data_IF_689678014888
#
_entry.id   IF_689678014888
#
_cell.length_a   1.000
_cell.length_b   1.000
_cell.length_c   1.000
_cell.angle_alpha   90.00
_cell.angle_beta   90.00
_cell.angle_gamma   90.00
#
_symmetry.space_group_name_H-M   'P 1'
#
loop_
_entity.id
_entity.type
_entity.pdbx_description
1 polymer ?
#
# COMPACT_ATOMS: atom_id res chain seq x y z
N UNK A 1 21.53 67.90 -16.88
CA UNK A 1 21.15 67.32 -15.60
C UNK A 1 20.44 66.28 -14.94
N UNK A 2 21.21 65.20 -14.84
CA UNK A 2 20.78 64.10 -13.95
C UNK A 2 19.29 63.00 -14.48
N UNK A 3 19.37 62.06 -15.61
CA UNK A 3 19.40 60.96 -14.72
C UNK A 3 18.23 60.31 -14.32
N UNK A 4 17.46 59.81 -14.97
CA UNK A 4 16.85 58.28 -14.61
C UNK A 4 16.17 57.38 -15.20
N UNK A 5 17.07 56.82 -15.21
CA UNK A 5 16.33 55.39 -16.16
C UNK A 5 15.83 53.94 -15.17
N UNK A 6 14.79 54.05 -15.68
CA UNK A 6 14.11 53.03 -14.61
C UNK A 6 13.93 51.49 -14.87
N UNK A 7 15.47 51.05 -14.57
CA UNK A 7 15.21 49.59 -14.61
C UNK A 7 14.31 48.53 -14.11
N UNK A 8 13.27 47.98 -14.88
CA UNK A 8 12.36 47.12 -14.36
C UNK A 8 13.33 45.81 -13.70
N UNK A 9 13.94 45.59 -12.91
CA UNK A 9 14.19 44.58 -12.51
C UNK A 9 12.94 43.53 -12.11
N UNK A 10 12.64 42.43 -13.29
CA UNK A 10 12.04 41.31 -13.56
C UNK A 10 12.58 40.73 -12.32
N UNK A 11 12.10 40.73 -11.33
CA UNK A 11 11.92 39.14 -10.42
C UNK A 11 11.83 38.14 -10.94
N UNK A 12 12.77 36.90 -11.19
CA UNK A 12 12.10 35.99 -11.58
C UNK A 12 11.60 35.00 -10.32
N UNK A 13 10.79 35.02 -10.29
CA UNK A 13 9.94 33.97 -9.38
C UNK A 13 10.09 32.82 -9.72
N UNK A 14 10.87 32.21 -8.79
CA UNK A 14 10.94 30.83 -8.93
C UNK A 14 9.62 30.52 -8.37
N UNK A 15 8.63 29.87 -9.29
CA UNK A 15 7.97 29.17 -9.24
C UNK A 15 8.75 28.20 -8.85
N UNK A 16 8.94 27.47 -7.89
CA UNK A 16 8.70 25.99 -7.01
C UNK A 16 7.62 25.40 -7.64
N UNK A 17 7.71 24.70 -8.36
CA UNK A 17 6.50 23.53 -8.96
C UNK A 17 6.00 23.06 -8.17
N UNK A 18 5.26 23.10 -7.13
CA UNK A 18 4.22 22.58 -6.20
C UNK A 18 3.84 20.94 -7.04
N UNK A 19 4.58 20.15 -6.64
CA UNK A 19 4.20 18.97 -7.67
C UNK A 19 2.85 18.28 -6.92
N UNK A 20 1.83 18.04 -7.83
CA UNK A 20 0.86 17.59 -7.73
C UNK A 20 1.14 16.08 -7.66
N UNK A 21 0.48 15.46 -5.94
CA UNK A 21 0.54 14.11 -5.92
C UNK A 21 0.02 13.34 -6.61
N UNK A 22 0.84 12.29 -6.77
CA UNK A 22 1.13 11.15 -7.52
C UNK A 22 -0.33 9.72 -6.93
N UNK A 23 -1.15 9.73 -7.45
CA UNK A 23 -2.26 9.33 -6.45
C UNK A 23 -1.62 7.16 -6.35
N UNK A 24 -2.07 6.96 -5.43
CA UNK A 24 -2.21 5.43 -5.51
C UNK A 24 -2.72 4.94 -6.73
N UNK A 25 -2.76 3.10 -6.69
CA UNK A 25 -3.91 2.95 -7.42
C UNK A 25 -5.46 3.14 -6.71
N UNK A 26 -6.34 3.20 -7.22
CA UNK A 26 -7.73 3.81 -6.77
C UNK A 26 -8.07 2.76 -5.94
N UNK A 27 -9.05 2.78 -4.89
CA UNK A 27 -9.22 2.18 -3.77
C UNK A 27 -9.76 0.16 -4.27
N UNK A 28 -11.05 0.28 -5.61
CA UNK A 28 -10.68 -1.19 -5.67
C UNK A 28 -9.46 -2.36 -5.76
N UNK A 29 -8.49 -1.87 -6.77
CA UNK A 29 -7.20 -2.61 -6.72
C UNK A 29 -6.91 -3.23 -5.42
N UNK A 30 -6.38 -2.00 -4.42
CA UNK A 30 -5.97 -1.95 -3.77
C UNK A 30 -6.51 -3.10 -2.50
N UNK A 31 -7.83 -3.22 -2.26
CA UNK A 31 -8.65 -4.03 -1.70
C UNK A 31 -8.76 -5.12 -2.53
N UNK A 32 -8.37 -5.35 -3.48
CA UNK A 32 -8.10 -7.06 -4.17
C UNK A 32 -6.95 -7.04 -4.21
N UNK A 33 -6.22 -6.43 -4.31
CA UNK A 33 -4.66 -7.03 -4.04
C UNK A 33 -4.52 -7.49 -2.23
N UNK A 34 -5.30 -6.63 -1.47
CA UNK A 34 -5.01 -7.31 -0.30
C UNK A 34 -6.24 -8.87 -0.28
N UNK A 35 -6.97 -8.97 -0.39
CA UNK A 35 -8.08 -10.01 -0.53
C UNK A 35 -7.15 -10.93 -1.17
N UNK A 36 -6.55 -11.24 -2.22
CA UNK A 36 -5.78 -11.79 -2.95
C UNK A 36 -4.32 -12.61 -2.12
N UNK A 37 -3.63 -11.39 -1.00
CA UNK A 37 -2.73 -11.57 -0.23
C UNK A 37 -3.19 -12.64 0.56
N UNK A 38 -4.36 -11.97 1.46
CA UNK A 38 -4.88 -12.20 2.44
C UNK A 38 -5.08 -14.76 2.12
N UNK A 39 -5.81 -15.13 1.21
CA UNK A 39 -6.15 -16.07 0.48
C UNK A 39 -5.08 -16.98 0.68
N UNK A 40 -3.59 -16.12 0.28
CA UNK A 40 -2.11 -16.95 0.04
C UNK A 40 -2.05 -16.91 1.35
N UNK A 41 -1.79 -16.70 2.20
CA UNK A 41 -1.33 -16.72 3.89
C UNK A 41 -2.19 -17.75 4.58
N UNK A 42 -1.40 -18.47 5.71
CA UNK A 42 -1.98 -19.12 6.78
C UNK A 42 -2.67 -18.58 7.73
N UNK A 43 -3.96 -19.39 8.49
CA UNK A 43 -5.06 -18.86 9.64
C UNK A 43 -4.15 -18.32 10.50
N UNK A 44 -3.08 -18.81 10.98
CA UNK A 44 -2.10 -17.80 12.09
C UNK A 44 -1.34 -16.18 11.91
N UNK A 45 -1.02 -16.25 10.24
CA UNK A 45 -0.42 -15.27 10.05
C UNK A 45 -1.90 -14.23 9.62
N UNK A 46 -3.10 -14.58 8.89
CA UNK A 46 -4.07 -13.92 8.68
C UNK A 46 -4.55 -13.05 10.41
N UNK A 47 -4.74 -14.17 11.39
CA UNK A 47 -5.29 -13.60 12.86
C UNK A 47 -4.19 -12.70 13.81
N UNK A 48 -2.89 -13.04 12.82
CA UNK A 48 -2.28 -11.89 13.74
C UNK A 48 -2.05 -10.63 12.92
N UNK A 49 -2.24 -10.82 11.75
CA UNK A 49 -1.92 -9.69 10.83
C UNK A 49 -3.40 -8.36 11.22
N UNK A 50 -4.67 -9.16 11.40
CA UNK A 50 -5.93 -8.83 11.35
C UNK A 50 -5.63 -8.40 13.26
N UNK A 51 -5.07 -8.89 14.11
CA UNK A 51 -5.15 -8.52 15.45
C UNK A 51 -4.66 -6.85 15.37
N UNK A 52 -3.17 -6.89 14.74
CA UNK A 52 -2.76 -5.76 15.01
C UNK A 52 -3.72 -4.42 13.93
N UNK A 53 -3.97 -4.57 12.74
CA UNK A 53 -4.49 -3.80 12.08
C UNK A 53 -5.49 -3.58 12.90
N UNK A 54 -6.44 -4.10 13.55
CA UNK A 54 -7.93 -4.33 14.39
C UNK A 54 -7.79 -3.15 15.81
N UNK A 55 -6.17 -3.23 16.51
CA UNK A 55 -5.95 -2.35 17.45
C UNK A 55 -6.12 -1.05 17.20
N UNK A 56 -6.05 -1.01 16.13
CA UNK A 56 -6.66 0.95 15.56
C UNK A 56 -8.28 0.94 15.18
N UNK A 57 -9.20 0.31 15.50
CA UNK A 57 -10.64 -0.18 15.06
C UNK A 57 -11.27 1.48 15.58
N UNK A 58 -11.05 1.87 16.81
CA UNK A 58 -11.87 3.20 17.69
C UNK A 58 -10.90 4.54 16.87
N UNK A 59 -10.03 4.49 16.28
CA UNK A 59 -9.48 6.00 15.83
C UNK A 59 -10.08 5.53 13.86
N UNK A 60 -9.86 4.05 13.11
CA UNK A 60 -9.94 3.78 11.93
C UNK A 60 -11.19 2.81 11.89
N UNK A 61 -12.37 3.21 12.10
CA UNK A 61 -13.22 1.85 11.62
C UNK A 61 -13.24 1.48 10.11
N UNK A 62 -13.55 2.34 9.57
CA UNK A 62 -13.74 2.01 8.18
C UNK A 62 -11.95 1.37 7.65
N UNK A 63 -11.35 1.26 8.57
CA UNK A 63 -9.90 0.63 8.31
C UNK A 63 -9.27 -0.18 8.84
N UNK A 64 -9.81 -1.17 9.06
CA UNK A 64 -9.53 -1.63 10.89
C UNK A 64 -9.03 -3.35 10.09
N UNK A 65 -9.40 -3.87 8.63
CA UNK A 65 -9.38 -5.24 8.04
C UNK A 65 -8.37 -4.65 7.79
N UNK A 66 -7.48 -6.19 6.60
CA UNK A 66 -6.82 -6.27 5.86
C UNK A 66 -6.81 -5.61 4.26
N UNK A 67 -8.35 -5.69 3.87
CA UNK A 67 -8.55 -5.31 2.64
C UNK A 67 -8.74 -3.55 2.90
N UNK A 68 -9.75 -2.94 3.71
CA UNK A 68 -9.88 -1.47 4.03
C UNK A 68 -8.89 -1.05 4.56
N UNK A 69 -7.74 -1.60 5.46
CA UNK A 69 -6.30 -1.12 5.73
C UNK A 69 -5.67 -0.81 4.31
N UNK A 70 -5.36 -1.25 3.34
CA UNK A 70 -4.81 -1.65 1.81
C UNK A 70 -5.09 -0.07 1.38
N UNK A 71 -5.63 1.07 1.66
CA UNK A 71 -6.24 2.32 1.02
C UNK A 71 -6.45 3.49 1.83
N UNK A 72 -5.76 2.93 3.47
CA UNK A 72 -5.65 3.73 4.49
C UNK A 72 -4.67 5.32 3.66
N UNK A 73 -3.33 4.59 3.41
CA UNK A 73 -1.86 5.18 3.21
C UNK A 73 -2.52 6.94 2.38
N UNK A 74 -3.66 6.33 1.24
CA UNK A 74 -4.38 7.30 0.44
C UNK A 74 -4.92 8.59 1.44
N UNK A 75 -5.33 7.90 2.22
CA UNK A 75 -6.71 8.37 3.12
C UNK A 75 -6.25 9.99 3.76
N UNK A 76 -4.87 9.43 4.69
CA UNK A 76 -4.05 10.33 5.75
C UNK A 76 -3.10 11.14 4.61
N UNK A 77 -3.04 11.08 3.38
CA UNK A 77 -1.81 11.95 2.81
C UNK A 77 -2.71 13.43 2.98
N UNK A 78 -3.47 13.66 3.55
CA UNK A 78 -4.16 15.20 3.42
C UNK A 78 -4.63 15.71 2.20
N UNK A 79 -5.62 15.84 1.75
CA UNK A 79 -6.63 16.21 0.69
C UNK A 79 -7.26 17.48 1.44
N UNK A 80 -6.79 18.04 2.86
CA UNK A 80 -7.32 19.04 3.47
C UNK A 80 -8.96 18.90 4.29
N UNK A 81 -9.39 19.53 4.93
CA UNK A 81 -10.63 19.30 5.94
C UNK A 81 -11.44 18.86 4.48
N UNK A 82 -12.71 17.69 4.14
CA UNK A 82 -13.35 18.41 3.79
C UNK A 82 -14.30 18.43 4.67
N UNK A 83 -15.08 19.85 3.94
CA UNK A 83 -15.97 21.09 4.43
C UNK A 83 -17.11 20.11 4.52
N UNK A 84 -17.34 19.22 4.13
CA UNK A 84 -18.88 18.25 3.79
C UNK A 84 -19.14 17.02 5.34
N UNK A 85 -18.02 16.73 5.77
CA UNK A 85 -18.07 15.90 7.21
C UNK A 85 -17.78 16.07 8.28
N UNK A 86 -18.06 17.17 9.30
CA UNK A 86 -17.25 17.40 10.06
C UNK A 86 -17.33 16.58 11.37
N UNK A 87 -17.74 15.17 11.32
CA UNK A 87 -17.61 14.23 12.41
C UNK A 87 -16.87 12.71 12.18
N UNK A 88 -16.03 13.25 11.17
CA UNK A 88 -14.85 12.34 10.75
C UNK A 88 -13.74 12.84 11.24
N UNK A 89 -12.85 12.09 11.69
CA UNK A 89 -11.23 12.17 11.94
C UNK A 89 -10.48 12.54 10.78
N UNK A 90 -9.61 13.05 10.31
CA UNK A 90 -8.95 13.58 9.59
C UNK A 90 -7.28 13.87 9.59
N UNK A 91 -6.40 12.77 8.95
CA UNK A 91 -4.90 12.96 8.66
C UNK A 91 -4.59 13.93 8.05
N UNK A 92 -3.31 14.48 8.43
CA UNK A 92 -2.27 15.65 7.22
C UNK A 92 -1.23 15.21 7.06
N UNK A 93 -1.00 13.82 7.22
CA UNK A 93 0.40 13.44 6.85
C UNK A 93 0.69 13.38 4.98
N UNK A 94 0.91 14.82 4.71
CA UNK A 94 1.16 15.23 3.47
C UNK A 94 2.62 14.60 3.32
N UNK A 95 3.62 14.02 4.03
CA UNK A 95 4.66 13.39 3.91
C UNK A 95 4.50 12.71 2.79
N UNK A 96 3.36 11.26 2.79
CA UNK A 96 2.86 10.24 2.06
C UNK A 96 2.28 10.86 0.69
N UNK A 97 1.79 12.14 0.20
CA UNK A 97 1.51 12.25 -0.84
C UNK A 97 2.23 12.41 -2.48
N UNK A 98 3.88 12.08 -1.95
CA UNK A 98 4.83 11.86 -2.76
C UNK A 98 5.12 10.81 -2.91
N UNK A 99 5.15 9.76 -1.79
CA UNK A 99 5.87 8.75 -1.49
C UNK A 99 4.89 7.04 -1.81
N UNK A 100 4.20 7.34 -2.93
CA UNK A 100 3.19 6.13 -3.72
C UNK A 100 4.00 5.85 -4.74
N UNK A 101 4.63 6.50 -5.44
CA UNK A 101 6.02 6.15 -6.53
C UNK A 101 7.50 6.13 -6.80
N UNK A 102 7.79 5.17 -7.10
CA UNK A 102 9.07 4.76 -7.50
C UNK A 102 9.77 5.80 -9.12
N UNK A 103 10.63 6.52 -8.26
CA UNK A 103 11.55 7.51 -9.32
C UNK A 103 11.69 7.15 -10.47
N UNK A 104 11.63 6.59 -10.97
CA UNK A 104 12.85 5.67 -11.82
C UNK A 104 12.54 6.84 -13.39
N UNK A 105 13.24 7.29 -13.79
CA UNK A 105 13.23 8.47 -15.89
C UNK A 105 13.43 6.85 -16.37
N UNK A 106 11.95 7.34 -17.27
CA UNK A 106 12.03 7.08 -18.57
C UNK A 106 12.07 8.19 -19.73
N UNK A 107 13.52 8.14 -20.33
CA UNK A 107 13.74 9.14 -21.17
C UNK A 107 14.21 8.77 -22.60
N UNK A 108 13.32 8.02 -23.40
CA UNK A 108 13.41 7.26 -24.26
C UNK A 108 14.14 8.28 -25.46
N UNK A 109 14.20 9.94 -25.10
CA UNK A 109 14.58 10.66 -26.53
C UNK A 109 15.81 11.32 -26.08
N UNK A 110 16.50 10.53 -24.78
CA UNK A 110 17.89 11.38 -23.87
C UNK A 110 17.99 12.95 -23.79
N UNK A 111 16.69 13.50 -23.65
CA UNK A 111 16.52 15.06 -23.29
C UNK A 111 17.09 15.04 -22.30
N UNK A 112 18.34 15.90 -22.41
CA UNK A 112 18.88 16.48 -21.17
C UNK A 112 18.61 16.92 -19.81
N UNK A 113 18.66 16.09 -18.88
CA UNK A 113 17.38 16.50 -17.96
C UNK A 113 18.58 17.99 -16.68
N UNK A 114 17.83 18.70 -16.25
CA UNK A 114 18.38 19.54 -15.12
C UNK A 114 17.72 19.50 -14.14
N UNK A 115 18.62 20.33 -13.09
CA UNK A 115 18.11 20.64 -11.41
C UNK A 115 18.17 19.29 -11.18
N UNK A 116 16.55 19.22 -10.05
CA UNK A 116 16.72 17.98 -9.27
C UNK A 116 16.55 16.70 -10.10
N UNK A 117 16.03 16.81 -11.45
CA UNK A 117 15.78 15.85 -12.24
C UNK A 117 16.57 15.15 -13.22
N UNK A 118 18.08 15.43 -13.04
CA UNK A 118 19.26 15.02 -13.37
C UNK A 118 20.18 14.34 -12.47
N UNK A 119 19.55 13.95 -11.02
CA UNK A 119 19.68 13.44 -9.75
C UNK A 119 19.10 12.31 -9.65
N UNK A 120 17.85 12.08 -10.35
CA UNK A 120 16.95 10.73 -10.54
C UNK A 120 18.06 9.28 -11.00
N UNK A 121 17.11 8.42 -10.38
CA UNK A 121 16.02 8.10 -9.39
C UNK A 121 16.75 8.62 -8.07
N UNK A 122 15.69 9.24 -7.09
CA UNK A 122 16.03 9.55 -5.55
C UNK A 122 15.70 8.39 -4.66
N UNK A 123 15.95 7.30 -4.05
CA UNK A 123 15.95 6.18 -3.52
C UNK A 123 15.16 7.12 -1.74
N UNK A 124 15.31 8.01 -1.37
CA UNK A 124 15.07 8.59 -0.24
C UNK A 124 13.96 8.82 -0.60
N UNK A 125 13.21 9.37 -1.44
CA UNK A 125 12.05 9.52 -2.08
C UNK A 125 11.49 9.41 -2.53
N UNK A 126 11.15 7.64 -2.72
CA UNK A 126 10.68 6.80 -3.51
C UNK A 126 9.74 5.84 -2.45
N UNK A 127 8.98 4.83 -3.17
CA UNK A 127 7.99 3.93 -2.14
C UNK A 127 8.53 2.55 -1.66
N UNK A 128 9.93 2.51 -2.52
CA UNK A 128 10.93 1.18 -2.15
C UNK A 128 11.41 1.57 -0.94
N UNK A 129 11.76 2.84 -1.04
CA UNK A 129 12.21 3.35 0.56
C UNK A 129 11.55 3.19 1.83
N UNK A 130 10.46 3.42 1.54
CA UNK A 130 8.91 3.43 2.63
C UNK A 130 9.37 1.86 2.92
N UNK A 131 8.93 1.18 1.81
CA UNK A 131 9.00 -0.09 2.41
C UNK A 131 10.28 -0.93 2.92
N UNK A 132 11.17 -0.87 2.72
CA UNK A 132 12.44 -1.20 3.11
C UNK A 132 12.66 -0.57 4.58
N UNK A 133 12.11 0.67 5.01
CA UNK A 133 12.03 0.69 6.47
C UNK A 133 11.49 0.76 7.12
N UNK A 134 10.18 0.22 6.46
CA UNK A 134 8.80 -0.52 7.54
C UNK A 134 9.02 -2.09 6.92
N UNK A 135 9.51 -3.01 6.46
CA UNK A 135 10.20 -4.34 6.68
C UNK A 135 10.94 -4.58 8.14
N UNK A 136 12.32 -3.62 7.56
CA UNK A 136 13.51 -3.44 9.02
C UNK A 136 12.48 -3.20 10.05
N UNK A 137 11.73 -2.58 10.07
CA UNK A 137 10.76 -1.90 11.19
C UNK A 137 10.37 -2.98 11.82
N UNK A 138 9.20 -3.51 10.98
CA UNK A 138 8.85 -4.71 11.84
C UNK A 138 9.48 -5.88 11.82
N UNK A 139 10.26 -6.11 11.54
CA UNK A 139 11.10 -7.70 11.65
C UNK A 139 12.24 -7.19 13.42
N UNK A 140 12.56 -5.65 13.56
CA UNK A 140 12.67 -5.83 14.91
C UNK A 140 11.96 -5.68 15.50
N UNK A 141 10.94 -6.25 16.14
CA UNK A 141 9.84 -6.14 17.19
C UNK A 141 9.49 -7.82 17.72
N UNK A 142 9.85 -7.67 18.88
CA UNK A 142 9.59 -9.19 19.36
C UNK A 142 8.06 -9.42 19.43
N UNK A 143 7.58 -10.97 19.10
CA UNK A 143 6.48 -11.01 18.64
C UNK A 143 5.30 -11.71 20.08
N UNK A 144 5.41 -10.08 21.06
CA UNK A 144 4.69 -10.55 22.67
C UNK A 144 4.00 -9.25 22.32
N UNK A 145 2.65 -9.51 22.96
CA UNK A 145 1.85 -8.40 23.38
C UNK A 145 1.63 -8.31 24.96
N UNK A 146 2.86 -8.86 25.14
CA UNK A 146 3.04 -8.34 27.02
C UNK A 146 3.51 -6.48 27.11
N UNK A 147 3.95 -5.90 26.57
CA UNK A 147 4.30 -4.79 26.29
C UNK A 147 3.68 -4.10 24.81
N UNK A 148 2.42 -4.59 24.52
CA UNK A 148 1.50 -3.66 23.12
C UNK A 148 0.86 -2.84 24.03
N UNK A 149 0.43 -2.82 24.94
CA UNK A 149 -0.37 -1.61 25.69
C UNK A 149 0.67 -0.37 26.31
N UNK A 150 0.06 0.40 26.23
CA UNK A 150 0.87 1.85 26.91
C UNK A 150 0.38 1.54 28.26
N UNK A 151 1.14 1.54 29.10
CA UNK A 151 0.67 1.59 30.28
C UNK A 151 0.75 3.21 30.87
N UNK A 152 1.23 3.91 29.73
CA UNK A 152 0.82 5.27 29.50
C UNK A 152 -0.78 5.85 29.21
N UNK A 153 -1.06 5.04 28.50
CA UNK A 153 -2.04 5.16 28.27
C UNK A 153 -3.49 4.76 28.69
N UNK A 154 -3.29 4.77 30.11
CA UNK A 154 -4.46 4.00 31.28
C UNK A 154 -4.94 5.17 31.77
N UNK A 155 -4.97 6.45 31.62
CA UNK A 155 -5.94 7.78 31.65
C UNK A 155 -6.46 8.31 30.49
N UNK A 156 -7.58 8.34 30.58
CA UNK A 156 -8.69 8.46 29.58
C UNK A 156 -8.72 9.64 29.62
N UNK A 157 -8.48 10.53 28.07
CA UNK A 157 -8.75 11.95 28.43
C UNK A 157 -10.39 12.08 28.93
N UNK A 158 -10.05 13.30 29.88
CA UNK A 158 -11.42 13.78 30.49
C UNK A 158 -12.46 13.65 29.31
N UNK A 159 -13.55 13.20 30.16
CA UNK A 159 -15.02 13.22 28.93
C UNK A 159 -15.48 14.46 28.87
N UNK A 160 -15.35 15.14 27.98
CA UNK A 160 -15.93 16.14 27.11
C UNK A 160 -17.70 15.92 27.58
N UNK A 161 -17.74 16.92 28.14
CA UNK A 161 -19.64 16.92 28.58
C UNK A 161 -20.96 16.62 27.49
N UNK A 162 -20.68 16.20 26.57
CA UNK A 162 -20.95 15.56 25.59
C UNK A 162 -21.24 14.14 25.13
N UNK A 163 -21.65 13.51 25.70
CA UNK A 163 -22.57 12.08 25.24
C UNK A 163 -22.84 11.20 25.88
N UNK A 164 -24.14 11.29 26.89
CA UNK A 164 -24.46 10.29 27.72
C UNK A 164 -25.52 9.89 27.97
N UNK A 165 -25.83 9.67 26.30
CA UNK A 165 -27.74 9.82 25.46
C UNK A 165 -27.99 8.41 24.68
N UNK A 166 -26.67 7.46 24.67
CA UNK A 166 -27.19 6.16 23.51
C UNK A 166 -26.63 5.11 23.58
N UNK A 167 -25.92 4.34 25.40
CA UNK A 167 -25.82 3.29 26.04
C UNK A 167 -26.32 3.00 27.33
N UNK A 168 -28.27 2.34 26.27
CA UNK A 168 -29.43 1.82 27.14
C UNK A 168 -30.18 1.53 25.71
N UNK A 169 -29.68 -0.12 25.73
CA UNK A 169 -30.78 -1.22 25.25
C UNK A 169 -29.78 -2.16 24.81
N UNK A 170 -30.31 -3.40 25.16
CA UNK A 170 -29.50 -4.68 24.78
C UNK A 170 -29.08 -5.69 25.72
N UNK A 171 -29.94 -6.28 26.91
CA UNK A 171 -29.03 -7.01 27.98
C UNK A 171 -30.36 -8.17 26.95
N UNK A 172 -29.41 -9.67 26.68
CA UNK A 172 -30.93 -10.74 26.39
C UNK A 172 -29.84 -12.38 26.88
N UNK A 173 -30.44 -12.86 28.45
CA UNK A 173 -29.90 -13.95 28.69
C UNK A 173 -30.13 -15.32 28.12
N UNK A 174 -29.30 -16.39 27.97
CA UNK A 174 -29.57 -17.50 28.31
C UNK A 174 -28.30 -18.42 28.90
N UNK A 175 -28.45 -18.94 29.89
CA UNK A 175 -27.20 -20.21 30.82
C UNK A 175 -27.90 -21.83 30.11
N UNK A 176 -27.07 -22.38 30.66
CA UNK A 176 -27.18 -24.06 30.64
C UNK A 176 -25.68 -24.41 29.80
N UNK A 177 -24.49 -25.41 29.97
CA UNK A 177 -24.30 -26.34 31.10
C UNK A 177 -24.44 -27.28 30.62
N UNK A 178 -23.72 -28.35 30.24
CA UNK A 178 -22.57 -29.15 30.60
C UNK A 178 -21.37 -29.85 29.99
N UNK A 179 -20.37 -29.77 30.57
CA UNK A 179 -19.47 -30.53 30.68
C UNK A 179 -19.30 -32.00 29.67
N UNK A 180 -18.71 -32.16 28.91
CA UNK A 180 -17.67 -33.80 27.99
C UNK A 180 -15.96 -33.48 28.21
N UNK A 181 -15.96 -34.44 28.77
CA UNK A 181 -14.20 -34.29 29.08
C UNK A 181 -13.62 -34.78 27.84
N UNK A 182 -12.67 -34.99 27.60
CA UNK A 182 -11.58 -35.46 25.88
C UNK A 182 -10.14 -36.28 26.63
N UNK A 183 -10.15 -37.70 25.98
CA UNK A 183 -9.19 -38.33 26.64
C UNK A 183 -7.73 -38.16 25.81
N UNK A 184 -6.36 -38.24 26.58
CA UNK A 184 -5.68 -38.66 26.02
C UNK A 184 -5.14 -39.72 25.52
N UNK A 185 -4.04 -40.13 24.48
CA UNK A 185 -2.91 -40.81 24.61
C UNK A 185 -1.40 -40.53 24.27
N UNK A 186 -0.91 -41.09 25.49
CA UNK A 186 0.36 -41.03 25.13
C UNK A 186 1.55 -41.13 23.84
N UNK A 187 2.38 -40.06 23.83
CA UNK A 187 3.87 -40.06 23.75
C UNK A 187 4.82 -41.22 22.62
N UNK A 188 5.08 -41.24 22.12
CA UNK A 188 6.50 -42.00 21.69
C UNK A 188 7.62 -41.53 21.22
N UNK A 189 8.40 -41.26 21.45
CA UNK A 189 10.18 -40.81 21.29
C UNK A 189 10.37 -40.87 19.94
N UNK A 190 11.37 -40.67 19.00
CA UNK A 190 12.05 -40.79 18.65
C UNK A 190 13.05 -39.51 18.14
N UNK A 191 14.38 -39.61 18.40
CA UNK A 191 15.68 -38.74 18.46
C UNK A 191 16.39 -38.68 16.93
N UNK A 192 16.52 -37.50 16.27
CA UNK A 192 17.78 -37.10 15.45
C UNK A 192 17.78 -36.11 15.34
N UNK A 193 18.33 -35.08 15.72
CA UNK A 193 20.07 -35.17 15.72
C UNK A 193 21.13 -34.01 15.13
N UNK A 194 20.96 -33.22 15.10
CA UNK A 194 22.34 -32.04 14.92
C UNK A 194 22.16 -31.27 16.06
N UNK A 195 23.45 -31.05 16.44
CA UNK A 195 24.09 -30.40 17.21
C UNK A 195 24.57 -29.01 16.88
N UNK A 196 23.76 -27.90 17.46
CA UNK A 196 23.82 -26.76 17.39
C UNK A 196 24.58 -25.82 18.53
N UNK A 197 25.83 -25.66 18.39
CA UNK A 197 26.85 -25.32 19.44
C UNK A 197 25.82 -24.32 20.14
N UNK A 198 25.78 -24.04 21.65
CA UNK A 198 25.46 -23.29 21.94
C UNK A 198 26.64 -22.15 22.71
N UNK A 199 26.30 -21.03 22.46
CA UNK A 199 27.41 -19.61 22.69
C UNK A 199 26.14 -19.69 23.70
N UNK A 200 26.37 -19.73 24.93
CA UNK A 200 25.82 -18.98 26.23
C UNK A 200 26.03 -17.46 25.53
N UNK A 201 25.03 -17.03 25.16
CA UNK A 201 24.99 -15.20 25.30
C UNK A 201 24.25 -14.80 26.68
N UNK A 202 24.31 -15.01 27.73
CA UNK A 202 23.69 -14.79 28.66
C UNK A 202 22.96 -12.72 28.70
N UNK A 203 22.32 -12.36 28.29
CA UNK A 203 21.77 -10.99 28.50
C UNK A 203 20.07 -11.14 28.36
N UNK A 204 19.99 -10.74 29.63
CA UNK A 204 18.36 -10.34 30.34
C UNK A 204 18.31 -8.71 29.21
N UNK A 205 18.60 -8.57 28.18
CA UNK A 205 18.64 -7.80 27.19
C UNK A 205 16.86 -7.76 26.67
N UNK A 206 15.65 -7.19 27.47
CA UNK A 206 14.26 -7.10 27.63
C UNK A 206 14.33 -7.01 25.52
N UNK A 207 13.77 -8.02 24.89
CA UNK A 207 14.03 -8.02 23.14
C UNK A 207 12.67 -6.61 23.25
N UNK A 208 12.99 -5.49 22.16
CA UNK A 208 12.10 -4.58 21.64
C UNK A 208 10.88 -4.85 21.44
N UNK A 209 9.90 -4.34 21.85
CA UNK A 209 8.69 -4.49 21.48
C UNK A 209 8.46 -3.44 21.06
N UNK A 210 7.44 -3.09 19.64
CA UNK A 210 6.93 -2.85 18.74
C UNK A 210 6.12 -1.95 19.12
N UNK A 211 5.31 -0.71 19.47
CA UNK A 211 4.88 0.19 19.70
C UNK A 211 3.68 -0.36 18.60
N UNK A 212 2.25 -0.54 19.54
CA UNK A 212 1.22 -0.45 18.40
C UNK A 212 1.22 0.58 17.33
N UNK A 213 2.06 1.98 17.71
CA UNK A 213 1.96 2.58 16.37
C UNK A 213 2.61 2.24 15.41
N UNK A 214 3.76 1.95 16.09
CA UNK A 214 5.06 1.10 14.63
C UNK A 214 4.83 0.07 13.95
N UNK A 215 4.03 -0.76 14.58
CA UNK A 215 3.39 -2.15 14.35
C UNK A 215 2.33 -2.17 13.34
N UNK A 216 1.71 -0.97 13.68
CA UNK A 216 0.03 -0.99 12.41
C UNK A 216 0.03 0.34 11.28
N UNK A 217 1.37 1.16 12.12
CA UNK A 217 1.61 2.34 10.51
C UNK A 217 2.44 1.57 9.45
N UNK A 218 3.68 0.76 10.21
CA UNK A 218 4.37 0.01 9.13
C UNK A 218 3.69 -0.95 8.24
N UNK A 219 2.53 -2.06 8.80
CA UNK A 219 2.00 -3.15 8.37
C UNK A 219 1.14 -2.62 7.58
N UNK A 220 0.39 -1.34 7.45
CA UNK A 220 -0.51 -0.43 6.34
C UNK A 220 0.45 -0.32 5.74
N UNK A 221 1.77 0.63 5.62
CA UNK A 221 2.62 0.98 4.66
C UNK A 221 2.90 0.00 3.44
N UNK A 222 3.31 -1.52 3.97
CA UNK A 222 3.74 -2.54 3.42
C UNK A 222 2.10 -3.00 2.46
N UNK A 223 1.22 -3.05 3.24
CA UNK A 223 -0.23 -3.43 2.24
C UNK A 223 -0.47 -2.84 1.24
N UNK A 224 -0.09 -1.86 1.74
CA UNK A 224 -0.45 -0.44 0.50
C UNK A 224 0.72 -0.50 -0.49
N UNK A 225 1.97 0.48 0.12
CA UNK A 225 2.82 0.44 -1.13
C UNK A 225 3.11 -0.70 -2.21
N UNK A 226 3.10 -1.94 -1.45
CA UNK A 226 3.53 -3.41 -2.28
C UNK A 226 2.14 -2.96 -3.51
N UNK A 227 1.62 -2.79 -3.48
CA UNK A 227 0.38 -2.41 -4.25
C UNK A 227 0.88 -1.65 -5.19
N UNK A 228 1.13 -0.37 -5.02
CA UNK A 228 1.29 0.25 -5.43
C UNK A 228 3.08 0.51 -6.42
N UNK A 229 3.62 0.02 -5.98
CA UNK A 229 4.82 -0.52 -7.17
C UNK A 229 4.93 -1.38 -8.07
N UNK A 230 3.52 -2.05 -7.82
CA UNK A 230 2.85 -2.83 -9.15
C UNK A 230 1.97 -2.15 -10.04
N UNK A 231 1.96 -0.76 -10.13
CA UNK A 231 1.02 0.67 -10.89
C UNK A 231 1.80 0.28 -11.66
N UNK A 232 2.30 0.30 -13.09
CA UNK A 232 3.27 0.36 -13.98
C UNK A 232 3.80 2.21 -14.01
N UNK A 233 2.72 2.51 -14.02
CA UNK A 233 3.25 4.53 -13.83
C UNK A 233 3.08 4.91 -12.99
N UNK A 234 3.57 3.98 -11.70
CA UNK A 234 3.86 4.37 -10.43
C UNK A 234 5.27 4.35 -10.03
N UNK A 235 6.23 3.59 -11.45
CA UNK A 235 7.20 3.23 -11.12
C UNK A 235 7.96 4.36 -12.74
N UNK A 236 7.20 4.95 -13.40
CA UNK A 236 7.66 5.45 -14.67
C UNK A 236 7.42 6.86 -14.55
N UNK A 237 8.53 7.66 -14.35
CA UNK A 237 8.59 9.15 -14.47
C UNK A 237 9.39 9.40 -16.17
N UNK A 238 8.06 10.00 -17.05
CA UNK A 238 8.83 10.18 -18.57
C UNK A 238 9.17 11.73 -18.93
N UNK A 239 10.18 11.47 -19.58
CA UNK A 239 11.06 12.82 -20.07
C UNK A 239 10.84 12.45 -21.68
N UNK A 240 10.52 13.95 -22.36
CA UNK A 240 10.72 13.97 -23.45
C UNK A 240 10.44 15.67 -23.80
N UNK A 241 10.30 15.62 -25.08
CA UNK A 241 10.74 17.59 -25.52
C UNK A 241 9.56 17.83 -25.19
N UNK A 242 8.54 17.48 -24.98
CA UNK A 242 6.67 18.01 -24.49
C UNK A 242 6.71 17.70 -22.70
N UNK A 243 7.68 17.30 -22.36
CA UNK A 243 7.57 16.62 -21.11
C UNK A 243 8.95 16.85 -20.39
N UNK A 244 9.44 18.12 -20.58
CA UNK A 244 11.19 18.46 -20.05
C UNK A 244 11.90 18.13 -18.17
N UNK A 245 10.40 18.29 -18.12
CA UNK A 245 10.59 18.69 -16.38
C UNK A 245 9.42 17.24 -15.86
N UNK A 246 9.72 15.90 -16.52
CA UNK A 246 8.63 14.67 -16.56
C UNK A 246 6.68 15.36 -16.87
N UNK A 247 6.41 13.80 -16.74
CA UNK A 247 4.70 13.97 -17.39
C UNK A 247 3.99 14.23 -16.16
N UNK A 248 4.66 13.48 -14.88
CA UNK A 248 4.20 13.53 -13.38
C UNK A 248 3.60 12.08 -13.41
N UNK A 249 4.32 11.09 -13.78
CA UNK A 249 3.76 9.73 -13.87
C UNK A 249 2.47 9.28 -14.84
N UNK A 250 2.56 10.45 -15.79
CA UNK A 250 1.03 10.16 -16.90
C UNK A 250 -0.11 11.31 -16.41
N UNK A 251 0.46 12.37 -15.38
CA UNK A 251 -0.46 12.75 -14.87
C UNK A 251 -0.87 14.48 -15.70
N UNK A 252 0.30 14.50 -16.67
CA UNK A 252 0.10 15.50 -17.61
C UNK A 252 -0.38 15.35 -18.61
N UNK A 253 -0.82 13.72 -19.20
CA UNK A 253 -1.18 13.68 -20.18
C UNK A 253 -2.93 13.23 -20.47
N UNK A 254 -3.65 14.41 -20.53
CA UNK A 254 -5.11 14.24 -20.56
C UNK A 254 -5.50 13.39 -21.46
N UNK A 255 -6.40 12.68 -21.26
CA UNK A 255 -7.56 11.96 -22.25
C UNK A 255 -8.87 12.15 -22.27
N UNK A 256 -9.39 11.40 -23.28
CA UNK A 256 -10.47 11.31 -23.50
C UNK A 256 -11.04 9.72 -23.78
N UNK A 257 -11.79 8.86 -23.15
CA UNK A 257 -12.33 6.94 -23.10
C UNK A 257 -13.31 7.22 -24.49
N UNK A 258 -13.33 6.17 -24.91
CA UNK A 258 -14.26 5.88 -26.09
C UNK A 258 -15.63 6.72 -25.40
N UNK A 259 -16.20 5.94 -24.52
CA UNK A 259 -17.51 6.53 -23.77
C UNK A 259 -17.71 7.98 -23.42
N UNK A 260 -16.69 8.70 -24.44
CA UNK A 260 -17.02 10.47 -24.09
C UNK A 260 -16.15 10.36 -22.57
N UNK A 261 -15.89 9.83 -21.43
CA UNK A 261 -15.52 10.68 -19.48
C UNK A 261 -14.13 10.81 -20.18
N UNK A 262 -13.78 11.89 -19.66
CA UNK A 262 -12.38 12.88 -19.66
C UNK A 262 -11.64 11.74 -18.43
N UNK A 263 -10.27 12.33 -18.57
CA UNK A 263 -9.63 11.41 -17.67
C UNK A 263 -8.07 12.15 -17.99
N UNK A 264 -6.91 11.34 -17.48
CA UNK A 264 -6.00 11.48 -17.60
C UNK A 264 -4.70 10.14 -17.52
N UNK A 265 -3.72 10.37 -17.85
CA UNK A 265 -3.11 8.72 -18.21
C UNK A 265 -3.13 8.07 -16.63
N UNK A 266 -2.53 8.70 -15.76
CA UNK A 266 -2.33 8.11 -14.60
C UNK A 266 -3.50 7.93 -13.46
N UNK A 267 -4.80 8.24 -14.13
CA UNK A 267 -5.83 8.16 -13.17
C UNK A 267 -6.80 7.52 -14.13
N UNK A 268 -6.54 6.26 -15.30
CA UNK A 268 -6.66 5.79 -16.32
C UNK A 268 -6.26 4.46 -15.55
N UNK A 269 -5.00 4.52 -15.25
CA UNK A 269 -4.23 3.20 -14.96
C UNK A 269 -4.11 2.99 -13.27
N UNK A 270 -4.54 4.16 -12.90
CA UNK A 270 -5.01 3.62 -11.03
C UNK A 270 -6.38 2.85 -10.93
N UNK A 271 -6.95 3.19 -12.32
CA UNK A 271 -8.60 2.70 -12.33
C UNK A 271 -8.80 0.92 -13.01
N UNK A 272 -7.37 0.53 -13.11
CA UNK A 272 -7.18 -0.58 -13.83
C UNK A 272 -7.57 -0.34 -15.34
N UNK A 273 -7.39 0.79 -15.88
CA UNK A 273 -7.71 0.63 -17.34
C UNK A 273 -9.28 1.37 -17.01
N UNK A 274 -10.05 1.90 -16.12
CA UNK A 274 -11.23 2.37 -15.26
C UNK A 274 -12.34 1.60 -15.58
N UNK A 275 -11.83 0.27 -14.91
CA UNK A 275 -12.47 -1.18 -14.48
C UNK A 275 -13.03 -0.63 -13.11
N UNK A 276 -12.41 -0.38 -12.33
CA UNK A 276 -12.44 -0.20 -10.78
C UNK A 276 -12.83 1.55 -10.83
N UNK A 277 -14.31 1.56 -10.68
CA UNK A 277 -14.53 3.42 -10.87
C UNK A 277 -15.00 4.17 -9.42
N UNK A 278 -15.16 2.66 -8.86
CA UNK A 278 -16.37 3.00 -7.51
C UNK A 278 -15.77 3.72 -6.47
N UNK A 279 -16.29 4.14 -5.32
CA UNK A 279 -15.48 5.20 -3.90
C UNK A 279 -15.62 4.06 -2.93
N UNK A 280 -14.29 4.19 -2.36
CA UNK A 280 -13.91 3.45 -1.22
C UNK A 280 -15.35 2.86 -0.50
N UNK A 281 -16.07 3.77 -0.32
CA UNK A 281 -17.35 3.39 0.31
C UNK A 281 -18.12 2.56 -0.15
N UNK A 282 -18.41 2.20 -1.50
CA UNK A 282 -19.27 1.64 -2.38
C UNK A 282 -18.87 0.24 -2.65
N UNK A 283 -17.15 -0.48 -2.53
CA UNK A 283 -17.43 -1.72 -1.89
C UNK A 283 -17.77 -2.46 -1.03
N UNK A 284 -18.90 -3.56 -1.43
CA UNK A 284 -19.22 -4.49 -0.09
C UNK A 284 -17.66 -5.47 -0.18
N UNK A 285 -17.88 -6.47 1.14
CA UNK A 285 -16.62 -7.43 1.32
C UNK A 285 -16.26 -8.39 0.33
N UNK A 286 -18.23 -8.99 -0.01
CA UNK A 286 -18.49 -9.99 -0.98
C UNK A 286 -17.84 -9.61 -2.37
N UNK A 287 -18.07 -8.36 -2.50
CA UNK A 287 -17.62 -7.87 -4.14
C UNK A 287 -16.09 -7.98 -4.31
N UNK A 288 -15.40 -7.48 -3.04
CA UNK A 288 -13.67 -7.33 -3.70
C UNK A 288 -13.51 -8.99 -3.44
N UNK A 289 -13.74 -9.84 -2.38
CA UNK A 289 -13.38 -11.42 -2.09
C UNK A 289 -13.68 -12.05 -3.50
N UNK A 290 -15.19 -11.57 -4.31
CA UNK A 290 -15.25 -12.51 -5.34
C UNK A 290 -14.16 -12.15 -6.63
N UNK A 291 -13.96 -10.86 -6.68
CA UNK A 291 -13.07 -10.22 -7.75
C UNK A 291 -11.71 -10.90 -7.72
N UNK A 292 -11.64 -10.59 -6.30
CA UNK A 292 -10.25 -11.28 -5.95
C UNK A 292 -10.11 -13.18 -6.72
N UNK A 293 -11.11 -13.68 -6.36
CA UNK A 293 -11.53 -15.02 -6.74
C UNK A 293 -11.36 -15.10 -8.21
N UNK A 294 -11.63 -13.96 -9.19
CA UNK A 294 -12.11 -14.18 -10.62
C UNK A 294 -10.60 -13.93 -10.81
N UNK A 295 -9.96 -13.00 -10.66
CA UNK A 295 -8.10 -12.38 -10.93
C UNK A 295 -7.64 -13.89 -10.73
N UNK A 296 -8.00 -14.54 -9.52
CA UNK A 296 -6.72 -15.39 -9.17
C UNK A 296 -6.77 -17.12 -10.23
N UNK A 297 -8.40 -16.99 -10.85
CA UNK A 297 -8.59 -18.15 -11.45
C UNK A 297 -8.25 -17.04 -12.81
N UNK A 298 -8.24 -16.72 -13.27
CA UNK A 298 -7.48 -16.18 -14.64
C UNK A 298 -5.77 -15.90 -14.71
N UNK A 299 -5.54 -15.64 -13.88
CA UNK A 299 -4.15 -15.62 -13.06
C UNK A 299 -3.59 -16.56 -12.33
N UNK A 300 -3.47 -17.90 -12.18
CA UNK A 300 -3.69 -18.65 -11.17
C UNK A 300 -1.96 -18.88 -10.95
N UNK A 301 -1.56 -18.60 -9.72
CA UNK A 301 0.33 -18.48 -8.93
C UNK A 301 1.08 -19.71 -9.35
N UNK A 302 0.71 -20.53 -10.46
CA UNK A 302 1.75 -21.38 -10.92
C UNK A 302 1.94 -21.14 -12.45
N UNK A 303 1.15 -20.08 -13.08
CA UNK A 303 1.56 -20.00 -14.28
C UNK A 303 2.18 -18.38 -14.18
N UNK A 304 2.18 -17.74 -13.16
CA UNK A 304 2.77 -16.83 -12.87
C UNK A 304 4.07 -16.55 -12.40
N UNK A 305 4.80 -18.07 -11.84
CA UNK A 305 5.99 -18.67 -11.65
C UNK A 305 7.12 -17.81 -12.02
N UNK A 306 7.45 -17.28 -12.97
CA UNK A 306 8.32 -16.31 -13.62
C UNK A 306 8.49 -14.69 -12.60
N UNK A 307 7.24 -14.45 -12.18
CA UNK A 307 7.18 -13.28 -11.62
C UNK A 307 7.21 -13.41 -10.22
N UNK A 308 7.26 -14.88 -9.49
CA UNK A 308 7.20 -15.51 -8.08
C UNK A 308 8.93 -15.76 -7.92
N UNK A 309 10.01 -15.88 -8.40
CA UNK A 309 11.40 -15.86 -8.22
C UNK A 309 11.49 -15.26 -6.77
N UNK A 310 13.11 -16.06 -5.85
CA UNK A 310 13.26 -15.12 -4.99
C UNK A 310 13.73 -13.35 -5.35
N UNK A 311 14.47 -13.63 -6.27
CA UNK A 311 14.84 -11.62 -6.60
C UNK A 311 13.11 -10.83 -6.66
N UNK A 312 12.08 -11.41 -6.92
CA UNK A 312 10.92 -10.81 -6.87
C UNK A 312 10.04 -10.79 -6.22
N UNK A 313 10.69 -11.24 -4.70
CA UNK A 313 9.74 -11.57 -3.17
C UNK A 313 10.20 -10.31 -2.59
N UNK A 314 10.02 -9.63 -1.24
CA UNK A 314 9.85 -9.31 -0.35
C UNK A 314 11.65 -9.56 0.38
N UNK A 315 12.75 -8.92 0.29
CA UNK A 315 12.45 -7.84 0.41
C UNK A 315 12.93 -6.78 -0.20
N UNK A 316 12.71 -7.58 -1.83
CA UNK A 316 13.19 -7.15 -3.16
C UNK A 316 12.22 -5.89 -4.05
N UNK A 317 11.84 -4.87 -3.17
CA UNK A 317 11.10 -4.17 -3.52
C UNK A 317 11.44 -3.25 -4.27
N UNK A 318 13.11 -3.27 -4.70
CA UNK A 318 13.38 -2.05 -5.79
C UNK A 318 13.30 -2.95 -7.36
N UNK A 319 13.48 -4.68 -7.20
CA UNK A 319 13.52 -5.44 -8.35
C UNK A 319 11.75 -5.64 -8.87
N UNK A 320 10.79 -5.63 -7.80
CA UNK A 320 9.67 -5.74 -8.19
C UNK A 320 9.18 -4.30 -9.05
N UNK A 321 9.64 -2.97 -8.50
CA UNK A 321 9.26 -1.87 -9.19
C UNK A 321 10.10 -1.90 -10.58
N UNK A 322 11.12 -1.83 -10.95
CA UNK A 322 11.64 -2.08 -11.93
C UNK A 322 10.93 -3.10 -12.83
N UNK A 323 10.30 -4.40 -12.46
CA UNK A 323 9.54 -4.98 -13.10
C UNK A 323 8.48 -3.92 -13.58
N UNK A 324 7.59 -3.40 -12.59
CA UNK A 324 6.40 -2.59 -13.36
C UNK A 324 6.87 -1.69 -14.39
N UNK A 325 8.31 -1.10 -14.12
CA UNK A 325 8.99 -0.06 -15.20
C UNK A 325 8.69 -0.21 -16.56
N UNK A 326 9.50 -1.39 -16.50
CA UNK A 326 9.75 -2.57 -17.74
C UNK A 326 8.30 -2.68 -18.69
N UNK A 327 7.57 -3.02 -17.79
CA UNK A 327 6.40 -3.27 -18.42
C UNK A 327 5.68 -1.48 -18.56
N UNK A 328 5.57 -0.84 -17.92
CA UNK A 328 5.03 0.39 -18.15
C UNK A 328 5.75 0.99 -19.31
N UNK A 329 7.24 1.00 -19.16
CA UNK A 329 7.92 1.80 -20.46
C UNK A 329 7.21 1.15 -21.85
N UNK A 330 6.91 -0.22 -21.64
CA UNK A 330 6.74 -0.94 -22.98
C UNK A 330 5.09 -0.69 -23.13
N UNK A 331 4.23 -0.62 -22.36
CA UNK A 331 2.58 -0.92 -22.31
C UNK A 331 2.26 0.81 -22.18
N UNK A 332 2.44 1.22 -21.32
CA UNK A 332 1.49 2.59 -20.78
C UNK A 332 2.14 3.60 -21.91
N UNK A 333 3.14 3.74 -22.03
CA UNK A 333 3.16 5.03 -23.31
C UNK A 333 3.42 4.21 -24.92
N UNK A 334 2.73 3.18 -25.03
CA UNK A 334 2.69 2.29 -26.44
C UNK A 334 2.56 3.29 -27.80
N UNK A 335 1.55 3.81 -27.60
CA UNK A 335 1.14 4.62 -28.52
C UNK A 335 1.41 6.27 -28.52
N UNK A 336 2.55 6.64 -27.82
CA UNK A 336 2.91 7.68 -27.57
C UNK A 336 4.41 7.43 -28.91
N UNK A 337 4.50 8.68 -29.97
CA UNK A 337 6.00 8.85 -30.58
C UNK A 337 6.50 9.86 -29.85
N UNK A 338 7.41 9.81 -28.65
CA UNK A 338 7.60 10.77 -27.84
C UNK A 338 8.96 12.08 -28.68
N UNK A 339 9.16 11.58 -30.05
CA UNK A 339 10.28 12.26 -30.96
C UNK A 339 9.15 13.56 -31.62
N UNK A 340 7.94 13.08 -31.88
CA UNK A 340 7.05 14.00 -32.84
C UNK A 340 5.42 14.61 -31.45
N UNK A 341 5.35 13.79 -30.83
CA UNK A 341 4.53 14.21 -29.65
C UNK A 341 4.92 15.32 -29.00
N UNK A 342 3.88 16.11 -29.09
CA UNK A 342 3.64 17.83 -28.62
C UNK A 342 2.37 18.15 -27.58
N UNK A 343 2.45 18.92 -26.74
CA UNK A 343 1.38 19.40 -25.61
C UNK A 343 -0.08 19.53 -26.71
N UNK A 344 -0.21 20.18 -27.74
CA UNK A 344 -0.81 20.53 -28.78
C UNK A 344 -2.04 19.06 -29.45
N UNK A 345 -1.24 17.46 -29.50
CA UNK A 345 -1.54 16.40 -29.30
C UNK A 345 -2.64 16.08 -28.59
N UNK A 346 -2.92 16.54 -27.24
CA UNK A 346 -3.80 15.92 -26.34
C UNK A 346 -5.48 16.96 -26.54
N UNK A 347 -6.44 16.31 -26.26
CA UNK A 347 -6.58 15.23 -25.05
C UNK A 347 -6.07 13.74 -26.19
N UNK A 348 -5.60 12.72 -25.33
CA UNK A 348 -4.94 11.98 -26.18
C UNK A 348 -6.48 10.71 -26.07
N UNK A 349 -6.64 10.31 -27.36
CA UNK A 349 -7.68 9.01 -27.32
C UNK A 349 -7.23 7.50 -27.66
N UNK A 350 -7.34 6.91 -26.62
CA UNK A 350 -6.64 5.69 -27.17
C UNK A 350 -7.39 4.84 -27.70
N UNK A 351 -6.69 3.61 -28.47
CA UNK A 351 -7.12 3.06 -29.53
C UNK A 351 -7.89 2.02 -28.26
N UNK A 352 -8.83 0.81 -28.86
CA UNK A 352 -9.26 -0.10 -28.67
C UNK A 352 -8.39 -1.23 -28.33
N UNK A 353 -7.62 -1.52 -28.87
CA UNK A 353 -6.46 -2.62 -28.58
C UNK A 353 -5.60 -1.96 -27.36
N UNK A 354 -5.41 -0.76 -27.23
CA UNK A 354 -4.36 -0.31 -25.88
C UNK A 354 -5.77 -0.84 -24.80
N UNK A 355 -6.72 -0.16 -24.99
CA UNK A 355 -7.39 -0.37 -23.80
C UNK A 355 -7.63 -1.93 -23.08
N UNK A 356 -7.63 -2.29 -24.08
CA UNK A 356 -7.75 -4.14 -23.80
C UNK A 356 -6.86 -4.55 -23.05
N UNK A 357 -5.74 -4.00 -23.56
CA UNK A 357 -4.48 -4.25 -23.14
C UNK A 357 -4.25 -3.97 -21.69
N UNK A 358 -4.01 -2.65 -21.89
CA UNK A 358 -3.57 -2.25 -20.16
C UNK A 358 -4.58 -3.18 -19.58
N UNK A 359 -6.35 -3.22 -19.44
CA UNK A 359 -6.86 -4.36 -18.76
C UNK A 359 -6.53 -5.10 -18.03
N UNK A 360 -6.18 -5.67 -19.36
CA UNK A 360 -5.61 -7.61 -18.93
C UNK A 360 -4.49 -7.09 -18.05
N UNK A 361 -3.73 -6.40 -18.25
CA UNK A 361 -2.22 -5.96 -17.76
C UNK A 361 -2.72 -5.32 -16.46
N UNK A 362 -3.45 -4.91 -16.42
CA UNK A 362 -3.60 -4.63 -14.41
C UNK A 362 -4.24 -5.60 -13.91
N UNK A 363 -5.18 -6.54 -14.40
CA UNK A 363 -5.97 -7.24 -13.99
C UNK A 363 -4.12 -8.16 -13.15
N UNK A 364 -3.61 -8.60 -14.18
CA UNK A 364 -2.63 -9.32 -13.97
C UNK A 364 -1.49 -8.89 -12.95
N UNK A 365 -1.31 -7.64 -12.82
CA UNK A 365 -0.41 -6.93 -12.48
C UNK A 365 -1.27 -6.68 -10.45
N UNK A 366 -2.08 -6.91 -10.31
CA UNK A 366 -3.13 -7.13 -9.54
C UNK A 366 -2.96 -8.64 -8.69
N UNK A 367 -2.99 -9.78 -9.76
CA UNK A 367 -2.66 -10.96 -9.50
C UNK A 367 -1.33 -10.91 -8.32
N UNK A 368 -0.20 -10.66 -9.56
CA UNK A 368 1.54 -10.74 -8.88
C UNK A 368 0.96 -9.83 -7.77
N UNK A 369 1.17 -8.64 -7.64
CA UNK A 369 0.85 -7.65 -6.19
C UNK A 369 0.70 -8.75 -5.28
N UNK A 370 -0.81 -9.64 -5.23
CA UNK A 370 -1.66 -9.96 -4.30
C UNK A 370 -0.81 -11.10 -4.00
N UNK A 371 -0.34 -11.75 -5.08
CA UNK A 371 0.61 -13.20 -4.50
C UNK A 371 1.99 -12.74 -3.88
N UNK A 372 3.04 -11.90 -3.98
CA UNK A 372 3.92 -11.27 -3.32
C UNK A 372 3.97 -10.30 -2.18
N UNK A 373 2.16 -10.00 -1.98
CA UNK A 373 1.88 -9.07 -0.56
C UNK A 373 1.60 -10.23 0.30
N UNK A 374 1.13 -11.42 -0.29
CA UNK A 374 0.48 -12.68 0.78
C UNK A 374 2.32 -13.36 1.38
N UNK A 375 3.32 -13.52 0.35
CA UNK A 375 4.22 -13.88 0.55
C UNK A 375 5.08 -12.67 1.34
N UNK A 376 5.01 -11.65 1.17
CA UNK A 376 5.51 -10.60 2.94
C UNK A 376 4.96 -11.07 3.53
N UNK A 377 3.66 -10.91 4.07
CA UNK A 377 2.86 -11.07 5.37
C UNK A 377 3.12 -12.44 6.33
N UNK A 378 2.90 -13.30 5.09
CA UNK A 378 3.32 -14.82 5.49
C UNK A 378 4.85 -14.72 6.48
N UNK A 379 5.79 -13.98 5.69
CA UNK A 379 7.03 -13.92 6.36
C UNK A 379 7.31 -12.83 7.28
N UNK A 380 6.68 -11.57 7.49
CA UNK A 380 6.08 -10.83 8.37
C UNK A 380 5.50 -11.35 9.73
N UNK A 381 4.48 -12.45 9.43
CA UNK A 381 4.06 -13.07 10.97
C UNK A 381 4.37 -13.80 11.71
N UNK A 382 6.19 -13.98 11.54
CA UNK A 382 7.03 -14.40 12.37
C UNK A 382 7.51 -13.24 13.19
N UNK A 383 7.20 -12.04 12.90
CA UNK A 383 7.58 -11.18 13.46
C UNK A 383 6.70 -10.13 14.35
N UNK A 384 5.30 -10.64 14.05
CA UNK A 384 3.65 -10.03 14.53
C UNK A 384 3.29 -10.62 15.79
N UNK A 385 2.79 -10.12 17.10
CA UNK A 385 2.77 -10.82 18.22
C UNK A 385 1.79 -11.84 18.39
N UNK A 386 1.80 -12.91 18.61
CA UNK A 386 0.55 -13.91 18.72
C UNK A 386 -0.73 -13.23 19.95
N UNK A 387 -1.68 -13.17 19.07
CA UNK A 387 -3.11 -12.60 20.00
C UNK A 387 -3.19 -13.65 21.59
N UNK A 388 -3.16 -13.00 23.27
CA UNK A 388 -3.46 -13.70 23.80
C UNK A 388 -4.33 -14.48 24.14
N UNK A 389 -5.35 -14.41 23.22
CA UNK A 389 -6.68 -15.00 23.27
C UNK A 389 -6.17 -16.76 22.70
N UNK A 390 -5.27 -16.58 21.70
CA UNK A 390 -4.82 -17.79 20.72
C UNK A 390 -4.08 -18.82 21.84
N UNK A 391 -3.02 -17.85 22.66
CA UNK A 391 -1.72 -18.48 23.71
C UNK A 391 -2.30 -19.31 24.99
N UNK A 392 -3.72 -18.45 25.40
CA UNK A 392 -4.19 -19.01 26.42
C UNK A 392 -4.95 -20.44 25.91
N UNK A 393 -5.07 -20.84 24.59
CA UNK A 393 -5.96 -22.32 24.30
C UNK A 393 -4.24 -23.23 24.07
N UNK A 394 -3.37 -22.73 24.17
CA UNK A 394 -2.36 -23.56 24.17
C UNK A 394 -1.88 -24.23 25.51
N UNK A 395 -2.56 -23.41 26.54
CA UNK A 395 -1.88 -23.96 27.79
C UNK A 395 -3.06 -24.85 28.35
N UNK A 396 -4.41 -24.94 28.04
CA UNK A 396 -5.60 -25.61 28.47
C UNK A 396 -5.92 -27.20 27.25
N UNK A 397 -5.27 -27.14 27.01
CA UNK A 397 -5.40 -28.40 26.25
C UNK A 397 -3.80 -29.77 26.38
#
# INVERSE_FOLDING_TARGET
>A
MRSASVSLLVAGACVLALQSPVLAWHSGPHMIVAAIARSEMSALAQIKVDYILGLWRGQYPDHATMERASVWLDDINGKGPPYEKPSRRFDFLKIFQFMHGVNIPYNPEGIQLQGLDALLPLYERSAEFLLDMAWDGLKATTPTTEKLEDPFCSVPPPVSSFSLASYSEGTVNAANGNFLEVSHPDEHRRNTGVSARSSQVSTDAESPVGTVLSLNFYLRMVIHLVADIHQPLHSLLAFSPAFPHGDRFGTKISMVLPNGKDTNLHAFWDGAGSVYTKRRGEFTDEEIAEEARRIKLEFPKDSLESHLKPELLAPNFRNMAEESHRLGAALAYREFNFSTFRPADLPYVPTHTYLADVRLACRRQIAIAGYRLGYALEELSAYLPVPEFLQNHVHAA
#
